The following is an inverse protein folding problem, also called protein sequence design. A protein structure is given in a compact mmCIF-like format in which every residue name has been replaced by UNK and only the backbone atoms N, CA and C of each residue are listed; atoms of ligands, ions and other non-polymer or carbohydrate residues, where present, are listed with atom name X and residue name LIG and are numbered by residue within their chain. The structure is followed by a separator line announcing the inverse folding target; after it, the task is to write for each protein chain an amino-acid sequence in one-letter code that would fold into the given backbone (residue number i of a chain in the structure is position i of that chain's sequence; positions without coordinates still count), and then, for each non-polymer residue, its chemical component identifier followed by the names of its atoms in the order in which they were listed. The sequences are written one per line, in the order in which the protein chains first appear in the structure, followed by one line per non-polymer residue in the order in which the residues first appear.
data_IF_523915102673
#
_entry.id   IF_523915102673
#
_cell.length_a   1.000
_cell.length_b   1.000
_cell.length_c   1.000
_cell.angle_alpha   90.00
_cell.angle_beta   90.00
_cell.angle_gamma   90.00
#
_symmetry.space_group_name_H-M   'P 1'
#
loop_
_entity.id
_entity.type
_entity.pdbx_description
1 polymer ?
#
# COMPACT_ATOMS: atom_id res chain seq x y z
N UNK A 1 8.91 22.18 -10.71
CA UNK A 1 9.73 20.95 -11.17
C UNK A 1 11.50 21.46 -11.34
N UNK A 2 11.70 22.92 -11.20
CA UNK A 2 13.04 23.30 -11.62
C UNK A 2 14.01 23.64 -10.68
N UNK A 3 13.78 23.10 -9.24
CA UNK A 3 14.89 23.44 -8.02
C UNK A 3 15.87 22.38 -7.92
N UNK A 4 15.32 20.91 -8.29
CA UNK A 4 16.27 20.14 -8.10
C UNK A 4 17.41 20.21 -9.25
N UNK A 5 17.06 20.22 -10.62
CA UNK A 5 17.64 20.57 -11.27
C UNK A 5 18.91 21.15 -11.46
N UNK A 6 18.40 22.41 -10.95
CA UNK A 6 19.60 23.61 -10.50
C UNK A 6 20.30 22.93 -9.85
N UNK A 7 19.75 22.73 -8.28
CA UNK A 7 20.71 21.89 -6.83
C UNK A 7 21.50 20.92 -7.84
N UNK A 8 21.29 20.02 -8.04
CA UNK A 8 22.18 19.13 -9.11
C UNK A 8 23.20 20.20 -9.64
N UNK A 9 22.92 20.50 -10.56
CA UNK A 9 23.51 21.44 -11.49
C UNK A 9 24.93 22.06 -10.51
N UNK A 10 24.46 22.96 -9.62
CA UNK A 10 25.53 23.41 -8.93
C UNK A 10 26.11 22.82 -8.51
N UNK A 11 25.76 22.00 -7.61
CA UNK A 11 26.62 20.65 -7.00
C UNK A 11 27.21 19.80 -8.01
N UNK A 12 27.44 19.66 -9.26
CA UNK A 12 27.93 19.06 -10.12
C UNK A 12 28.96 20.17 -10.44
N UNK A 13 28.88 21.06 -10.67
CA UNK A 13 29.52 22.27 -11.46
C UNK A 13 30.69 22.86 -10.04
N UNK A 14 30.34 22.66 -8.44
CA UNK A 14 31.47 22.43 -7.69
C UNK A 14 32.25 21.67 -7.43
N UNK A 15 31.70 20.24 -7.73
CA UNK A 15 32.97 18.84 -7.41
C UNK A 15 33.86 19.01 -8.53
N UNK A 16 32.97 19.52 -10.26
CA UNK A 16 33.64 19.32 -11.47
C UNK A 16 35.14 19.99 -11.24
N UNK A 17 35.02 20.85 -10.73
CA UNK A 17 35.99 21.90 -10.33
C UNK A 17 37.42 21.86 -9.56
N UNK A 18 37.29 20.92 -8.38
CA UNK A 18 38.24 20.92 -7.47
C UNK A 18 38.26 20.30 -6.72
N UNK A 19 39.37 19.41 -6.40
CA UNK A 19 39.94 18.39 -5.26
C UNK A 19 39.19 18.80 -3.65
N UNK A 20 38.93 19.79 -3.48
CA UNK A 20 39.00 19.98 -1.94
C UNK A 20 37.72 21.51 -2.04
N UNK A 21 36.27 21.25 -1.75
CA UNK A 21 35.10 22.44 -1.15
C UNK A 21 35.47 22.69 0.03
N UNK A 22 34.78 24.60 0.22
CA UNK A 22 34.58 24.33 1.22
C UNK A 22 32.97 24.25 2.02
N UNK A 23 33.22 23.42 3.40
CA UNK A 23 32.19 23.15 3.81
C UNK A 23 30.72 23.96 3.60
N UNK A 24 30.74 25.04 4.06
CA UNK A 24 29.94 26.44 4.19
C UNK A 24 29.49 26.58 2.71
N UNK A 25 30.06 26.19 1.13
CA UNK A 25 28.90 26.64 0.38
C UNK A 25 28.48 25.14 -0.07
N UNK A 26 28.91 23.86 0.48
CA UNK A 26 28.39 22.31 -0.32
C UNK A 26 27.44 22.16 0.55
N UNK A 27 27.84 22.43 1.85
CA UNK A 27 26.75 21.60 2.56
C UNK A 27 24.96 22.51 2.88
N UNK A 28 25.13 23.70 2.66
CA UNK A 28 23.55 23.81 2.29
C UNK A 28 22.99 23.42 0.60
N UNK A 29 23.63 23.42 0.04
CA UNK A 29 23.48 22.59 -1.47
C UNK A 29 23.03 21.13 -1.15
N UNK A 30 24.03 19.96 -0.50
CA UNK A 30 23.23 18.81 -0.40
C UNK A 30 21.84 18.47 0.63
N UNK A 31 21.75 19.60 1.70
CA UNK A 31 20.63 20.09 2.52
C UNK A 31 19.83 19.95 1.87
N UNK A 32 19.70 20.88 0.49
CA UNK A 32 18.50 21.41 -0.07
C UNK A 32 18.28 20.39 -1.16
N UNK A 33 19.03 19.64 -1.58
CA UNK A 33 19.17 18.43 -2.30
C UNK A 33 18.55 17.24 -1.52
N UNK A 34 18.76 16.85 -0.54
CA UNK A 34 18.23 15.48 0.27
C UNK A 34 16.77 16.42 0.94
N UNK A 35 16.51 17.70 1.28
CA UNK A 35 14.98 18.01 1.33
C UNK A 35 14.40 17.69 -0.06
N UNK A 36 14.85 18.27 -0.73
CA UNK A 36 13.98 17.74 -2.30
C UNK A 36 13.53 16.30 -2.66
N UNK A 37 14.63 15.63 -2.03
CA UNK A 37 14.53 14.25 -2.49
C UNK A 37 13.27 13.74 -1.85
N UNK A 38 13.50 14.33 0.01
CA UNK A 38 11.93 13.75 0.82
C UNK A 38 11.03 13.89 0.26
N UNK A 39 10.91 15.31 -0.44
CA UNK A 39 9.59 15.89 -0.83
C UNK A 39 9.19 14.73 -2.00
N UNK A 40 9.98 14.61 -2.76
CA UNK A 40 9.68 13.94 -3.85
C UNK A 40 9.31 12.12 -3.71
N UNK A 41 9.88 11.58 -2.42
CA UNK A 41 9.74 10.68 -2.64
C UNK A 41 8.40 10.57 -1.68
N UNK A 42 8.13 11.81 -0.86
CA UNK A 42 6.65 11.34 -0.37
C UNK A 42 5.39 11.60 -1.46
N UNK A 43 5.65 12.74 -2.78
CA UNK A 43 4.95 12.50 -3.31
C UNK A 43 4.89 11.31 -4.57
N UNK A 44 5.68 10.35 -4.42
CA UNK A 44 6.07 9.06 -5.18
C UNK A 44 5.16 7.89 -4.38
N UNK A 45 5.50 7.69 -3.14
CA UNK A 45 4.54 7.22 -2.53
C UNK A 45 2.89 7.78 -2.49
N UNK A 46 2.14 8.79 -2.64
CA UNK A 46 0.95 9.36 -2.90
C UNK A 46 0.46 8.69 -3.89
N UNK A 47 1.34 8.79 -5.15
CA UNK A 47 1.50 8.46 -6.36
C UNK A 47 1.42 7.24 -6.80
N UNK A 48 1.64 6.27 -5.78
CA UNK A 48 2.07 4.92 -5.58
C UNK A 48 0.26 4.00 -5.11
N UNK A 49 0.25 4.94 -3.68
CA UNK A 49 -1.75 4.76 -3.26
C UNK A 49 -2.21 5.25 -4.67
N UNK A 50 -2.46 6.01 -4.90
CA UNK A 50 -3.62 6.64 -6.14
C UNK A 50 -3.66 5.48 -6.96
N UNK A 51 -2.23 4.94 -7.79
CA UNK A 51 -2.40 3.98 -8.71
C UNK A 51 -3.04 2.76 -7.95
N UNK A 52 -2.84 2.40 -6.89
CA UNK A 52 -3.57 1.17 -6.57
C UNK A 52 -4.67 1.20 -6.10
N UNK A 53 -5.25 2.51 -5.54
CA UNK A 53 -6.76 2.48 -5.76
C UNK A 53 -7.78 2.89 -6.94
N UNK A 54 -6.87 3.61 -7.83
CA UNK A 54 -7.34 3.40 -9.33
C UNK A 54 -7.34 2.34 -9.94
N UNK A 55 -6.52 1.39 -10.27
CA UNK A 55 -6.38 0.25 -10.31
C UNK A 55 -7.80 -1.18 -9.70
N UNK A 56 -7.77 -0.71 -8.40
CA UNK A 56 -8.31 -1.25 -7.56
C UNK A 56 -10.26 -0.77 -7.97
N UNK A 57 -10.13 0.18 -8.39
CA UNK A 57 -11.73 0.92 -8.74
C UNK A 57 -11.59 0.33 -10.27
N UNK A 58 -10.61 0.60 -11.00
CA UNK A 58 -11.03 0.09 -12.74
C UNK A 58 -12.01 -1.29 -12.71
N UNK A 59 -11.63 -2.03 -12.22
CA UNK A 59 -12.21 -3.57 -12.10
C UNK A 59 -13.73 -2.83 -12.03
N UNK A 60 -14.65 -2.10 -12.02
CA UNK A 60 -15.90 -1.80 -11.58
C UNK A 60 -16.03 -0.42 -13.09
N UNK A 61 -15.69 -0.03 -13.61
CA UNK A 61 -15.35 0.98 -14.53
C UNK A 61 -16.95 0.68 -15.27
N UNK A 62 -17.47 -0.99 -15.80
CA UNK A 62 -18.77 -0.47 -16.82
C UNK A 62 -19.63 -1.13 -16.04
N UNK A 63 -19.66 -1.60 -14.53
CA UNK A 63 -20.85 -2.21 -14.11
C UNK A 63 -21.30 -0.55 -12.52
N UNK A 64 -20.09 0.35 -12.59
CA UNK A 64 -20.42 1.27 -11.95
C UNK A 64 -21.46 2.15 -12.49
N UNK A 65 -22.44 2.18 -11.43
CA UNK A 65 -23.57 3.24 -11.56
C UNK A 65 -23.75 4.07 -10.79
N UNK A 66 -23.57 5.64 -11.22
CA UNK A 66 -23.78 6.13 -9.65
C UNK A 66 -25.08 6.78 -9.29
N UNK A 67 -25.69 6.17 -8.18
CA UNK A 67 -26.76 6.03 -7.56
C UNK A 67 -27.06 7.65 -6.82
N UNK A 68 -25.96 8.11 -6.34
CA UNK A 68 -26.24 9.11 -4.77
C UNK A 68 -25.31 10.42 -5.82
N UNK A 69 -26.37 11.07 -5.80
CA UNK A 69 -26.13 12.71 -6.14
C UNK A 69 -26.37 13.65 -4.76
N UNK A 70 -25.79 14.80 -4.97
CA UNK A 70 -26.04 15.46 -4.04
C UNK A 70 -27.31 15.63 -3.30
N UNK A 71 -28.07 15.69 -4.74
CA UNK A 71 -29.70 15.90 -4.22
C UNK A 71 -30.41 14.46 -3.90
N UNK A 72 -29.58 13.16 -3.38
CA UNK A 72 -30.25 12.28 -3.17
C UNK A 72 -30.63 12.16 -1.69
N UNK A 73 -31.99 11.89 -1.50
CA UNK A 73 -32.78 12.03 0.23
C UNK A 73 -32.01 11.39 0.83
N UNK A 74 -30.66 10.53 0.52
CA UNK A 74 -29.82 9.67 1.67
C UNK A 74 -28.77 10.60 1.82
N UNK A 75 -28.35 11.27 1.15
CA UNK A 75 -27.61 12.43 1.77
C UNK A 75 -27.32 13.42 2.30
N UNK A 76 -28.98 14.12 2.02
CA UNK A 76 -29.39 14.97 2.51
C UNK A 76 -29.97 14.62 3.90
N UNK A 77 -30.03 13.41 4.58
CA UNK A 77 -30.52 12.60 5.57
C UNK A 77 -29.48 12.56 6.73
N UNK A 78 -28.02 12.04 5.41
CA UNK A 78 -26.66 12.06 6.41
C UNK A 78 -26.36 13.49 6.45
N UNK A 79 -26.32 14.19 5.70
CA UNK A 79 -25.69 15.55 6.41
C UNK A 79 -26.36 15.96 7.37
N UNK A 80 -27.57 16.05 7.68
CA UNK A 80 -28.59 16.56 8.25
C UNK A 80 -28.14 15.81 9.60
N UNK A 81 -27.88 14.54 10.15
CA UNK A 81 -27.75 14.08 11.26
C UNK A 81 -26.04 14.02 11.35
N UNK A 82 -25.24 14.76 10.45
CA UNK A 82 -23.78 15.31 11.15
C UNK A 82 -23.15 13.76 10.74
N UNK A 83 -21.98 14.30 9.97
CA UNK A 83 -21.44 13.20 9.12
C UNK A 83 -20.35 13.07 10.12
N UNK A 84 -19.74 11.53 10.55
CA UNK A 84 -18.60 11.43 11.60
C UNK A 84 -17.17 11.86 11.01
N UNK A 85 -16.47 12.46 12.08
CA UNK A 85 -15.22 12.77 11.64
C UNK A 85 -14.52 11.56 10.70
N UNK A 86 -14.11 12.51 9.58
CA UNK A 86 -13.22 11.21 8.82
C UNK A 86 -12.25 10.16 9.15
N UNK A 87 -11.44 10.64 10.59
CA UNK A 87 -10.78 9.75 11.07
C UNK A 87 -11.38 8.37 11.57
N UNK A 88 -12.48 8.19 12.01
CA UNK A 88 -13.24 7.36 11.97
C UNK A 88 -13.84 6.84 11.15
N UNK A 89 -13.57 6.69 9.78
CA UNK A 89 -13.94 5.98 8.75
C UNK A 89 -13.58 4.52 8.17
N UNK A 90 -12.51 4.57 8.90
CA UNK A 90 -11.57 3.42 8.40
C UNK A 90 -11.39 2.52 9.43
N UNK A 91 -11.74 3.00 10.94
CA UNK A 91 -11.05 1.87 11.96
C UNK A 91 -11.33 1.03 11.69
N UNK A 92 -12.58 0.02 11.19
CA UNK A 92 -13.03 -1.17 11.51
C UNK A 92 -12.16 -2.33 9.41
N UNK A 93 -11.63 -1.72 9.07
CA UNK A 93 -11.52 -1.72 7.67
C UNK A 93 -10.11 -3.25 7.77
N UNK A 94 -9.62 -3.13 9.02
CA UNK A 94 -8.34 -4.19 8.90
C UNK A 94 -8.64 -5.56 9.45
N UNK A 95 -10.20 -5.92 9.98
CA UNK A 95 -10.79 -7.25 10.31
C UNK A 95 -11.19 -8.32 9.11
N UNK A 96 -11.38 -7.70 7.69
CA UNK A 96 -11.82 -8.41 6.99
C UNK A 96 -11.10 -9.39 5.66
N UNK A 97 -10.21 -9.42 6.11
CA UNK A 97 -8.73 -9.65 5.05
C UNK A 97 -8.39 -11.23 5.96
N UNK A 98 -8.38 -11.82 6.78
CA UNK A 98 -8.21 -13.13 7.05
C UNK A 98 -9.24 -14.41 6.81
N UNK A 99 -10.38 -13.97 6.30
CA UNK A 99 -11.41 -15.41 5.88
C UNK A 99 -11.63 -15.40 4.53
N UNK A 100 -10.65 -15.07 3.73
CA UNK A 100 -10.55 -15.60 2.24
C UNK A 100 -9.42 -17.11 2.32
N UNK A 101 -10.32 -18.09 2.99
CA UNK A 101 -9.04 -19.32 2.32
C UNK A 101 -10.06 -20.20 1.81
N UNK A 102 -9.99 -20.48 0.47
CA UNK A 102 -11.24 -21.50 0.20
C UNK A 102 -11.38 -22.89 1.08
N UNK A 103 -12.26 -22.77 1.38
CA UNK A 103 -12.97 -24.47 2.12
C UNK A 103 -13.13 -25.30 0.78
N UNK A 104 -11.98 -25.88 0.89
CA UNK A 104 -12.31 -27.31 -0.02
C UNK A 104 -13.34 -28.46 0.55
N UNK A 105 -15.26 -28.05 -0.24
CA UNK A 105 -15.82 -29.23 0.14
C UNK A 105 -15.18 -30.80 -0.56
N UNK A 106 -15.22 -31.81 0.10
CA UNK A 106 -15.25 -33.21 0.09
C UNK A 106 -16.28 -34.32 1.04
N UNK A 107 -17.09 -34.48 0.43
CA UNK A 107 -18.28 -34.99 0.63
C UNK A 107 -17.82 -36.68 1.43
N UNK A 108 -18.23 -37.31 2.24
CA UNK A 108 -18.59 -37.57 3.22
C UNK A 108 -19.58 -39.21 1.97
N UNK A 109 -19.10 -40.22 1.77
CA UNK A 109 -19.07 -41.47 2.88
C UNK A 109 -19.25 -42.81 1.55
N UNK A 110 -19.63 -44.30 2.05
CA UNK A 110 -18.79 -44.67 3.08
C UNK A 110 -18.09 -46.19 3.06
N UNK A 111 -17.28 -46.40 4.23
CA UNK A 111 -17.17 -48.23 4.51
C UNK A 111 -16.86 -49.14 4.28
N UNK A 112 -15.76 -49.32 4.45
CA UNK A 112 -15.60 -50.77 4.56
C UNK A 112 -14.35 -51.53 5.33
N UNK A 113 -14.62 -52.04 6.40
CA UNK A 113 -13.65 -52.73 7.29
C UNK A 113 -12.73 -53.84 7.42
N UNK A 114 -11.65 -53.92 7.78
CA UNK A 114 -10.50 -55.24 8.06
C UNK A 114 -9.79 -55.26 8.47
N UNK A 115 -9.19 -55.88 9.41
CA UNK A 115 -7.85 -56.20 10.03
C UNK A 115 -6.90 -55.35 10.19
N UNK A 116 -5.77 -55.09 11.39
CA UNK A 116 -5.57 -56.28 12.27
C UNK A 116 -4.11 -56.41 12.10
N UNK A 117 -2.95 -56.01 12.42
CA UNK A 117 -1.51 -56.57 13.05
C UNK A 117 -0.48 -55.41 13.29
N UNK A 118 0.04 -56.21 14.48
CA UNK A 118 1.73 -55.32 14.81
C UNK A 118 2.55 -55.79 14.18
N UNK A 119 3.72 -54.72 14.28
CA UNK A 119 4.88 -54.72 14.46
C UNK A 119 5.79 -53.44 14.41
N UNK A 120 6.41 -53.02 15.43
CA UNK A 120 7.68 -53.16 15.66
C UNK A 120 8.85 -52.95 14.78
N UNK A 121 9.63 -51.93 15.01
CA UNK A 121 10.75 -51.40 14.15
C UNK A 121 11.63 -50.49 14.87
N UNK A 122 12.20 -50.45 15.07
CA UNK A 122 13.28 -49.44 15.64
C UNK A 122 14.69 -49.14 14.53
N UNK A 123 15.74 -48.41 15.36
CA UNK A 123 16.91 -47.55 14.34
C UNK A 123 16.73 -47.11 13.79
N UNK A 124 17.54 -45.49 13.28
CA UNK A 124 18.94 -45.07 13.98
C UNK A 124 19.27 -44.41 12.57
N UNK A 125 19.54 -42.91 12.81
CA UNK A 125 20.91 -42.44 12.13
C UNK A 125 21.20 -42.63 10.34
N UNK A 126 21.25 -42.28 9.30
CA UNK A 126 23.09 -41.27 8.97
C UNK A 126 22.09 -40.13 8.88
#
# INVERSE_FOLDING_TARGET
MTTYDNELNTLKALVGARTSLPKGQVYPVFEALSKAWEDLDAEHQLLLARSRSIKALMQFKDSFTRTLSSQSEWILKAKKAGMPAQDHWFENSTTDQLDNQPKQHAATSPSSAAGGAKHSGILRRL
#
